data_IF_999052044739
#
_entry.id   IF_999052044739
#
_cell.length_a   1.000
_cell.length_b   1.000
_cell.length_c   1.000
_cell.angle_alpha   90.00
_cell.angle_beta   90.00
_cell.angle_gamma   90.00
#
_symmetry.space_group_name_H-M   'P 1'
#
loop_
_entity.id
_entity.type
_entity.pdbx_description
1 polymer ?
#
# COMPACT_ATOMS: atom_id res chain seq x y z
N UNK A 1 17.55 2.23 38.63
CA UNK A 1 16.60 0.79 39.14
C UNK A 1 16.04 0.65 37.58
N UNK A 2 15.83 -0.10 37.79
CA UNK A 2 15.28 -1.37 36.66
C UNK A 2 14.45 -0.99 35.74
N UNK A 3 13.24 0.59 36.41
CA UNK A 3 12.37 0.87 35.72
C UNK A 3 12.38 2.04 35.15
N UNK A 4 14.23 2.79 35.37
CA UNK A 4 14.26 3.39 34.31
C UNK A 4 14.53 3.41 32.64
N UNK A 5 15.11 2.25 32.69
CA UNK A 5 14.90 1.13 31.14
C UNK A 5 13.66 1.86 30.49
N UNK A 6 12.72 1.96 31.40
CA UNK A 6 11.05 1.97 30.50
C UNK A 6 11.01 3.20 29.80
N UNK A 7 11.79 4.66 29.85
CA UNK A 7 11.75 5.35 29.56
C UNK A 7 12.07 5.19 28.37
N UNK A 8 13.30 4.86 28.09
CA UNK A 8 14.06 4.50 27.21
C UNK A 8 13.68 3.87 25.75
N UNK A 9 12.87 2.47 26.46
CA UNK A 9 11.88 1.42 25.76
C UNK A 9 10.69 2.34 25.03
N UNK A 10 9.96 2.87 26.22
CA UNK A 10 8.96 4.11 25.74
C UNK A 10 8.97 4.82 24.28
N UNK A 11 10.50 5.86 24.75
CA UNK A 11 10.90 6.67 23.16
C UNK A 11 11.39 5.24 22.18
N UNK A 12 11.68 4.32 22.28
CA UNK A 12 12.25 3.47 21.10
C UNK A 12 10.80 2.91 20.57
N UNK A 13 9.48 2.60 21.47
CA UNK A 13 8.94 2.40 21.13
C UNK A 13 7.81 3.09 20.27
N UNK A 14 7.91 4.66 20.57
CA UNK A 14 7.11 5.58 19.94
C UNK A 14 7.69 5.85 18.40
N UNK A 15 9.01 5.95 18.69
CA UNK A 15 9.83 6.38 16.94
C UNK A 15 9.62 4.74 16.08
N UNK A 16 9.38 4.04 16.56
CA UNK A 16 9.24 2.43 15.47
C UNK A 16 7.84 2.50 15.18
N UNK A 17 6.68 3.22 16.23
CA UNK A 17 5.67 3.00 15.95
C UNK A 17 5.20 4.24 14.57
N UNK A 18 5.32 5.63 14.87
CA UNK A 18 5.79 6.47 14.36
C UNK A 18 6.59 6.33 12.70
N UNK A 19 7.53 5.86 12.68
CA UNK A 19 7.67 5.37 11.33
C UNK A 19 6.99 4.44 10.70
N UNK A 20 6.40 4.01 11.06
CA UNK A 20 5.33 2.71 10.45
C UNK A 20 4.55 3.22 9.84
N UNK A 21 4.11 4.42 11.14
CA UNK A 21 2.68 5.31 10.50
C UNK A 21 2.63 6.02 9.48
N UNK A 22 4.18 6.99 9.27
CA UNK A 22 4.81 7.54 8.08
C UNK A 22 4.03 6.73 6.78
N UNK A 23 4.75 5.45 7.44
CA UNK A 23 4.64 4.81 5.84
C UNK A 23 2.82 4.64 5.07
N UNK A 24 1.87 4.75 6.11
CA UNK A 24 0.57 4.89 5.33
C UNK A 24 0.26 5.97 4.87
N UNK A 25 1.24 7.22 5.62
CA UNK A 25 0.56 8.31 4.87
C UNK A 25 1.21 8.39 3.69
N UNK A 26 2.63 8.34 3.75
CA UNK A 26 3.50 8.83 2.48
C UNK A 26 2.66 7.47 1.16
N UNK A 27 2.38 6.02 1.36
CA UNK A 27 1.70 5.56 0.65
C UNK A 27 0.54 6.27 0.56
N UNK A 28 -0.12 6.33 0.98
CA UNK A 28 -1.85 7.50 0.61
C UNK A 28 -1.68 8.56 0.13
N UNK A 29 -0.93 9.18 0.11
CA UNK A 29 -0.46 10.66 -1.04
C UNK A 29 -0.04 10.15 -1.98
N UNK A 30 1.37 9.13 -2.18
CA UNK A 30 1.60 8.69 -3.64
C UNK A 30 0.53 7.99 -4.51
N UNK A 31 -0.03 6.95 -3.91
CA UNK A 31 -0.92 5.90 -5.31
C UNK A 31 -2.08 6.32 -4.45
N UNK A 32 -2.48 6.89 -3.57
CA UNK A 32 -4.03 7.33 -3.02
C UNK A 32 -4.52 5.85 -2.21
N UNK A 33 -3.89 5.13 -1.77
CA UNK A 33 -3.88 4.19 -1.05
C UNK A 33 -3.09 3.53 0.30
N UNK A 34 -4.12 3.26 1.43
CA UNK A 34 -2.80 3.11 2.76
C UNK A 34 -1.59 2.49 2.30
N UNK A 35 -2.22 1.27 1.33
CA UNK A 35 -1.12 0.21 1.25
C UNK A 35 -0.64 0.23 -0.02
N UNK A 36 0.64 -0.21 -0.50
CA UNK A 36 1.16 -0.32 -1.74
C UNK A 36 0.85 -2.39 -1.83
N UNK A 37 1.00 -2.57 -3.08
CA UNK A 37 0.48 -3.50 -4.08
C UNK A 37 1.90 -4.54 -3.63
N UNK A 38 1.95 -5.85 -3.20
CA UNK A 38 3.00 -6.82 -3.44
C UNK A 38 3.32 -7.47 -4.15
N UNK A 39 4.47 -7.30 -4.75
CA UNK A 39 5.15 -7.91 -6.20
C UNK A 39 6.36 -9.57 -5.66
N UNK A 40 5.83 -9.90 -4.70
CA UNK A 40 6.90 -11.04 -4.08
C UNK A 40 7.05 -12.16 -4.67
N UNK A 41 5.96 -12.46 -6.00
CA UNK A 41 5.61 -13.61 -6.70
C UNK A 41 5.14 -12.99 -8.45
N UNK A 42 5.64 -13.73 -8.88
CA UNK A 42 5.79 -13.35 -10.64
C UNK A 42 4.24 -13.14 -11.30
N UNK A 43 3.09 -13.96 -10.95
CA UNK A 43 1.72 -14.07 -11.28
C UNK A 43 1.29 -12.66 -10.89
N UNK A 44 1.85 -11.92 -9.41
CA UNK A 44 0.87 -10.64 -9.12
C UNK A 44 2.02 -9.77 -10.15
N UNK A 45 3.17 -9.27 -10.49
CA UNK A 45 4.20 -8.72 -11.02
C UNK A 45 3.30 -8.83 -12.20
N UNK A 46 3.16 -10.00 -13.02
CA UNK A 46 2.30 -9.99 -14.21
C UNK A 46 0.86 -9.30 -14.61
N UNK A 47 0.46 -9.65 -13.20
CA UNK A 47 -0.95 -9.06 -13.19
C UNK A 47 -0.89 -7.63 -13.19
N UNK A 48 -0.26 -6.70 -12.18
CA UNK A 48 0.53 -5.72 -12.18
C UNK A 48 1.16 -4.94 -13.32
N UNK A 49 1.82 -5.69 -14.45
CA UNK A 49 1.97 -4.81 -15.24
C UNK A 49 0.86 -5.12 -16.14
N UNK A 50 -0.14 -5.83 -16.85
CA UNK A 50 -1.33 -6.13 -17.15
C UNK A 50 -2.43 -4.67 -16.94
N UNK A 51 -2.60 -4.66 -15.34
CA UNK A 51 -2.89 -3.28 -15.00
C UNK A 51 -2.83 -1.73 -15.42
N UNK A 52 -1.46 -1.60 -15.28
CA UNK A 52 -0.89 -1.21 -15.86
C UNK A 52 -0.61 -0.46 -16.80
N UNK A 53 -0.28 -1.33 -18.28
CA UNK A 53 -1.01 -1.32 -19.57
C UNK A 53 -2.43 -1.10 -19.89
N UNK A 54 -3.17 -1.15 -19.22
CA UNK A 54 -4.74 -1.23 -18.90
C UNK A 54 -5.25 0.45 -18.44
N UNK A 55 -5.01 0.39 -17.80
CA UNK A 55 -5.28 2.17 -17.04
C UNK A 55 -4.30 3.04 -17.19
N UNK A 56 -3.54 2.94 -17.17
CA UNK A 56 -1.69 3.22 -17.57
C UNK A 56 -1.36 3.92 -15.55
N UNK A 57 -2.29 3.39 -14.43
CA UNK A 57 -1.96 3.42 -13.43
C UNK A 57 -2.29 2.06 -13.03
N UNK A 58 -1.38 1.21 -12.41
CA UNK A 58 -2.31 0.14 -11.79
C UNK A 58 -3.10 0.40 -10.22
N UNK A 59 -2.49 1.19 -10.15
CA UNK A 59 -4.17 1.51 -8.55
C UNK A 59 -5.63 1.75 -9.09
N UNK A 60 -5.40 2.43 -10.02
CA UNK A 60 -6.97 2.49 -10.85
C UNK A 60 -7.94 1.19 -10.99
N UNK A 61 -8.83 1.22 -10.22
CA UNK A 61 -9.70 -0.17 -10.55
C UNK A 61 -10.70 0.37 -11.68
N UNK A 62 -10.85 -0.86 -12.53
CA UNK A 62 -11.64 -1.20 -13.37
C UNK A 62 -12.65 -2.45 -12.82
N UNK A 63 -13.87 -1.55 -12.80
CA UNK A 63 -14.95 -2.95 -12.08
C UNK A 63 -15.41 -3.30 -14.25
N UNK A 64 -16.73 -4.02 -13.15
CA UNK A 64 -18.10 -4.63 -14.12
C UNK A 64 -18.42 -3.30 -15.68
N UNK A 65 -18.45 -2.39 -14.76
CA UNK A 65 -18.96 -1.21 -15.80
C UNK A 65 -18.15 -0.70 -16.85
N UNK A 66 -16.76 -1.57 -16.81
CA UNK A 66 -15.72 -1.45 -17.94
C UNK A 66 -16.26 -2.02 -19.17
N UNK A 67 -17.31 -3.19 -18.73
CA UNK A 67 -17.28 -4.23 -19.84
C UNK A 67 -18.64 -3.47 -20.91
N UNK A 68 -18.76 -3.86 -21.86
CA UNK A 68 -19.63 -3.53 -22.44
C UNK A 68 -20.48 -4.47 -22.58
N UNK A 69 -22.11 -3.69 -22.83
CA UNK A 69 -23.33 -4.19 -22.03
C UNK A 69 -23.43 -5.57 -22.98
N UNK A 70 -23.98 -6.87 -22.74
CA UNK A 70 -24.23 -7.82 -23.54
C UNK A 70 -25.22 -7.59 -24.51
N UNK A 71 -26.00 -6.82 -24.48
CA UNK A 71 -27.12 -5.98 -25.82
C UNK A 71 -26.57 -5.63 -27.07
N UNK A 72 -24.88 -5.19 -27.20
CA UNK A 72 -24.62 -4.79 -28.58
C UNK A 72 -24.00 -5.99 -29.22
#
# INVERSE_FOLDING_TARGET
MWWETFYSGAITLAFITGFKWQSYVTNWIDTGHHHRRCYTQDDRTHMWKRDHRLTGNMYILKGLESLPDATE
#
